data_IF_889724472616
#
_entry.id   IF_889724472616
#
_cell.length_a   1.000
_cell.length_b   1.000
_cell.length_c   1.000
_cell.angle_alpha   90.00
_cell.angle_beta   90.00
_cell.angle_gamma   90.00
#
_symmetry.space_group_name_H-M   'P 1'
#
loop_
_entity.id
_entity.type
_entity.pdbx_description
1 polymer ?
#
# COMPACT_ATOMS: atom_id res chain seq x y z
N UNK A 1 16.64 0.43 85.35
CA UNK A 1 15.15 0.74 84.48
C UNK A 1 15.31 1.21 83.17
N UNK A 2 15.90 0.62 82.70
CA UNK A 2 15.99 1.04 81.37
C UNK A 2 15.46 0.68 80.22
N UNK A 3 14.94 1.61 79.63
CA UNK A 3 13.33 1.67 78.38
C UNK A 3 14.37 1.98 76.72
N UNK A 4 14.25 0.84 76.20
CA UNK A 4 14.40 1.06 75.08
C UNK A 4 13.36 1.78 74.12
N UNK A 5 13.85 2.75 73.67
CA UNK A 5 13.23 3.53 72.55
C UNK A 5 13.73 2.34 71.17
N UNK A 6 12.61 1.63 70.27
CA UNK A 6 12.34 1.02 68.90
C UNK A 6 12.14 2.71 68.61
N UNK A 7 13.14 2.94 67.96
CA UNK A 7 12.65 3.64 66.36
C UNK A 7 12.28 2.53 65.09
N UNK A 8 10.50 3.08 64.98
CA UNK A 8 10.36 2.27 63.40
C UNK A 8 10.59 3.76 62.25
N UNK A 9 11.80 3.04 61.42
CA UNK A 9 11.77 3.51 60.48
C UNK A 9 10.50 2.93 59.18
N UNK A 10 9.44 3.63 59.06
CA UNK A 10 8.26 3.29 57.67
C UNK A 10 9.20 3.97 56.89
N UNK A 11 9.99 2.75 55.40
CA UNK A 11 10.25 3.04 54.54
C UNK A 11 9.00 3.58 53.79
N UNK A 12 8.80 4.51 53.33
CA UNK A 12 7.90 5.21 51.87
C UNK A 12 8.29 4.51 50.58
N UNK A 13 7.81 3.18 50.08
CA UNK A 13 8.17 3.38 49.11
C UNK A 13 7.48 4.33 48.14
N UNK A 14 8.17 5.23 47.65
CA UNK A 14 7.50 6.02 46.57
C UNK A 14 7.32 5.12 45.50
N UNK A 15 6.20 4.73 44.85
CA UNK A 15 5.79 4.41 43.29
C UNK A 15 6.40 5.34 42.78
N UNK A 16 7.89 5.34 41.82
CA UNK A 16 7.70 6.47 40.47
C UNK A 16 6.17 6.02 39.55
N UNK A 17 5.01 6.51 39.78
CA UNK A 17 4.55 6.31 38.36
C UNK A 17 5.04 6.62 37.32
N UNK A 18 5.55 5.50 36.30
CA UNK A 18 5.76 5.99 34.85
C UNK A 18 4.90 6.14 34.28
N UNK A 19 5.01 7.54 34.09
CA UNK A 19 3.70 8.15 33.31
C UNK A 19 4.01 7.91 31.89
N UNK A 20 3.84 7.93 31.11
CA UNK A 20 3.62 7.59 29.27
C UNK A 20 3.73 8.66 29.04
N UNK A 21 4.78 9.39 27.38
CA UNK A 21 5.12 10.47 27.42
C UNK A 21 3.46 10.48 26.15
N UNK A 22 2.72 11.32 26.30
CA UNK A 22 1.46 11.22 25.37
C UNK A 22 1.56 12.25 24.79
N UNK A 23 1.14 11.68 23.05
CA UNK A 23 0.99 12.98 22.22
C UNK A 23 -0.62 13.02 21.66
N UNK A 24 -0.68 13.91 21.24
CA UNK A 24 -1.56 14.08 21.01
C UNK A 24 -1.85 15.41 20.03
N UNK A 25 -2.79 15.29 18.90
CA UNK A 25 -3.12 17.02 18.26
C UNK A 25 -3.53 17.38 19.23
N UNK A 26 -3.48 19.15 19.32
CA UNK A 26 -4.73 19.62 20.27
C UNK A 26 -5.71 19.67 19.71
N UNK A 27 -7.16 19.83 20.42
CA UNK A 27 -8.31 19.71 20.79
C UNK A 27 -8.80 20.73 19.14
N UNK A 28 -8.36 21.93 20.14
CA UNK A 28 -8.80 23.45 19.14
C UNK A 28 -8.00 23.46 18.10
N UNK A 29 -6.97 22.54 17.41
CA UNK A 29 -6.35 22.72 16.32
C UNK A 29 -6.58 21.74 15.73
N UNK A 30 -6.99 20.67 15.64
CA UNK A 30 -6.92 19.42 15.30
C UNK A 30 -7.38 19.21 13.94
N UNK A 31 -6.78 18.83 12.76
CA UNK A 31 -6.85 18.83 11.68
C UNK A 31 -6.58 17.76 10.42
N UNK A 32 -7.72 17.19 9.89
CA UNK A 32 -7.39 16.54 8.98
C UNK A 32 -7.28 16.57 7.40
N UNK A 33 -6.01 16.16 7.15
CA UNK A 33 -6.13 16.13 5.67
C UNK A 33 -6.34 15.61 4.53
N UNK A 34 -6.72 15.59 3.61
CA UNK A 34 -7.43 14.38 2.53
C UNK A 34 -6.16 15.11 1.52
N UNK A 35 -5.08 14.17 1.28
CA UNK A 35 -4.43 14.11 -0.06
C UNK A 35 -4.59 12.91 -0.98
N UNK A 36 -5.01 13.61 -1.98
CA UNK A 36 -5.25 12.88 -3.17
C UNK A 36 -4.85 12.63 -4.15
N UNK A 37 -4.57 11.35 -5.16
CA UNK A 37 -3.35 10.92 -6.08
C UNK A 37 -4.69 10.12 -7.19
N UNK A 38 -3.78 10.15 -8.17
CA UNK A 38 -4.74 8.94 -9.25
C UNK A 38 -4.47 7.21 -8.53
N UNK A 39 -3.78 7.36 -7.65
CA UNK A 39 -3.36 6.01 -7.34
C UNK A 39 -3.27 5.70 -5.93
N UNK A 40 -3.67 6.49 -5.36
CA UNK A 40 -3.69 6.65 -3.52
C UNK A 40 -4.49 7.82 -3.36
N UNK A 41 -4.68 7.26 -2.01
CA UNK A 41 -6.07 8.33 -0.97
C UNK A 41 -5.26 8.22 0.53
N UNK A 42 -5.39 9.35 0.85
CA UNK A 42 -4.27 9.52 2.50
C UNK A 42 -5.19 10.43 2.93
N UNK A 43 -5.58 10.24 4.68
CA UNK A 43 -6.62 11.14 5.12
C UNK A 43 -5.41 11.40 6.47
N UNK A 44 -4.70 12.25 6.46
CA UNK A 44 -3.65 12.56 7.52
C UNK A 44 -4.26 13.33 8.69
N UNK A 45 -3.57 13.37 10.09
CA UNK A 45 -3.20 14.50 11.06
C UNK A 45 -2.11 14.36 11.68
N UNK A 46 -1.44 15.54 11.51
CA UNK A 46 -0.36 15.88 12.25
C UNK A 46 -0.47 16.00 13.88
N UNK A 47 0.71 15.48 14.63
CA UNK A 47 0.59 15.11 15.58
C UNK A 47 2.16 16.04 15.99
N UNK A 48 1.80 16.92 17.00
CA UNK A 48 2.85 17.96 17.37
C UNK A 48 3.87 17.24 18.26
N UNK A 49 5.15 17.93 18.15
CA UNK A 49 6.56 16.94 18.57
C UNK A 49 6.51 15.51 18.53
N UNK A 50 5.17 14.51 17.79
CA UNK A 50 5.77 13.35 17.51
C UNK A 50 5.47 13.10 16.06
N UNK A 51 5.04 13.79 15.19
CA UNK A 51 4.82 13.27 13.70
C UNK A 51 3.46 13.34 12.98
N UNK A 52 3.16 12.21 12.39
CA UNK A 52 1.43 12.49 11.99
C UNK A 52 1.40 10.77 11.85
N UNK A 53 -0.15 10.86 11.84
CA UNK A 53 -0.87 9.45 11.68
C UNK A 53 -1.37 9.72 10.78
N UNK A 54 -1.88 8.48 9.67
CA UNK A 54 -2.44 8.51 8.31
C UNK A 54 -3.03 7.31 8.30
N UNK A 55 -4.12 7.54 7.90
CA UNK A 55 -4.76 6.40 6.91
C UNK A 55 -4.86 6.66 5.46
N UNK A 56 -4.44 5.46 4.57
CA UNK A 56 -3.82 5.24 3.52
C UNK A 56 -3.96 4.27 3.15
N UNK A 57 -4.70 4.28 1.24
CA UNK A 57 -4.63 3.18 0.81
C UNK A 57 -4.22 3.54 -0.64
N UNK A 58 -3.24 2.73 -1.16
CA UNK A 58 -3.08 2.63 -2.88
C UNK A 58 -4.19 1.68 -3.31
N UNK A 59 -3.85 2.11 -4.96
CA UNK A 59 -4.84 1.18 -6.12
C UNK A 59 -4.21 -0.46 -5.89
N UNK A 60 -5.63 -1.08 -5.45
CA UNK A 60 -5.53 -2.14 -5.68
C UNK A 60 -4.88 -3.03 -4.02
N UNK A 61 -4.28 -2.48 -2.86
CA UNK A 61 -3.92 -2.46 -1.81
C UNK A 61 -5.45 -2.52 -0.72
N UNK A 62 -5.11 -2.96 0.40
CA UNK A 62 -5.76 -2.79 1.42
C UNK A 62 -5.41 -1.24 2.03
N UNK A 63 -6.36 -0.62 2.91
CA UNK A 63 -6.51 0.18 3.96
C UNK A 63 -5.50 0.03 4.80
N UNK A 64 -4.34 0.93 5.30
CA UNK A 64 -3.48 0.91 6.29
C UNK A 64 -3.34 2.48 7.31
N UNK A 65 -3.44 2.04 8.82
CA UNK A 65 -3.19 3.16 9.49
C UNK A 65 -1.55 3.19 9.99
N UNK A 66 -0.74 4.32 9.63
CA UNK A 66 0.67 4.60 9.65
C UNK A 66 0.67 5.24 10.61
N UNK A 67 1.43 5.51 11.95
CA UNK A 67 2.50 6.38 12.06
C UNK A 67 3.41 6.58 11.58
N UNK A 68 4.46 8.09 11.69
CA UNK A 68 5.41 8.34 11.44
C UNK A 68 5.96 9.20 12.40
N UNK A 69 7.25 8.93 12.88
CA UNK A 69 7.83 9.75 14.04
C UNK A 69 9.19 10.49 13.34
N UNK A 70 9.52 11.47 14.38
CA UNK A 70 10.63 12.19 13.54
C UNK A 70 11.94 12.23 14.39
N UNK A 71 11.25 12.28 16.10
CA UNK A 71 11.69 12.22 17.05
C UNK A 71 12.18 10.85 18.16
N UNK A 72 11.31 9.90 17.94
CA UNK A 72 11.28 8.88 18.93
C UNK A 72 11.15 7.53 18.21
N UNK A 73 12.82 7.14 17.48
CA UNK A 73 12.70 5.90 17.16
C UNK A 73 12.03 4.57 18.00
N UNK A 74 11.87 3.42 17.73
CA UNK A 74 12.01 2.60 18.62
C UNK A 74 12.56 2.01 19.16
N UNK A 75 12.83 1.62 20.39
CA UNK A 75 13.73 -0.04 20.91
C UNK A 75 12.97 -1.06 20.39
N UNK A 76 14.03 -1.57 20.84
CA UNK A 76 13.81 -3.24 20.16
C UNK A 76 12.59 -4.04 21.24
N UNK A 77 11.08 -3.91 21.13
CA UNK A 77 10.20 -3.89 21.77
C UNK A 77 9.26 -4.60 20.95
N UNK A 78 7.93 -4.53 22.09
CA UNK A 78 6.73 -5.12 21.19
C UNK A 78 5.86 -3.54 21.12
N UNK A 79 5.80 -2.98 20.07
CA UNK A 79 4.67 -1.84 19.11
C UNK A 79 3.09 -2.32 19.72
N UNK A 80 2.58 -1.82 20.56
CA UNK A 80 1.07 -2.20 20.40
C UNK A 80 -0.19 -1.04 19.76
N UNK A 81 -1.42 -1.22 19.12
CA UNK A 81 -2.24 -1.16 18.30
C UNK A 81 -3.33 -1.01 19.77
N UNK A 82 -3.79 -0.50 20.26
CA UNK A 82 -5.05 0.03 20.84
C UNK A 82 -5.79 0.77 20.71
N UNK A 83 -7.20 1.03 20.70
CA UNK A 83 -8.29 1.69 21.12
C UNK A 83 -8.29 2.24 22.22
N UNK A 84 -8.71 3.79 22.29
CA UNK A 84 -8.93 4.34 23.75
C UNK A 84 -9.97 5.23 23.55
N UNK A 85 -10.78 5.25 24.81
CA UNK A 85 -12.12 6.15 24.78
C UNK A 85 -11.79 7.64 24.93
N UNK A 86 -12.19 8.41 23.97
CA UNK A 86 -11.98 10.07 23.99
C UNK A 86 -11.34 10.53 25.95
N UNK A 87 -10.67 11.06 25.41
CA UNK A 87 -9.80 11.83 26.81
C UNK A 87 -11.08 12.58 27.75
N UNK A 88 -12.12 13.01 27.22
CA UNK A 88 -13.08 13.73 27.91
C UNK A 88 -13.91 12.56 28.59
N UNK A 89 -14.02 11.78 28.53
CA UNK A 89 -15.08 10.52 28.62
C UNK A 89 -14.70 10.34 30.15
N UNK A 90 -13.67 10.30 30.85
CA UNK A 90 -12.78 10.24 32.14
C UNK A 90 -12.76 8.31 32.01
N UNK A 91 -12.66 7.71 30.96
CA UNK A 91 -12.80 6.19 31.02
C UNK A 91 -11.31 5.63 30.68
N UNK A 92 -10.74 5.03 31.40
CA UNK A 92 -9.67 4.23 31.18
C UNK A 92 -9.71 3.43 30.47
N UNK A 93 -10.59 3.17 29.72
CA UNK A 93 -10.42 1.76 29.15
C UNK A 93 -10.04 1.51 27.96
N UNK A 94 -9.09 0.88 27.08
CA UNK A 94 -8.60 0.54 25.99
C UNK A 94 -8.50 -1.06 25.67
N UNK A 95 -9.19 -1.29 24.39
CA UNK A 95 -9.43 -2.18 23.65
C UNK A 95 -8.12 -2.43 23.13
N UNK A 96 -7.42 -3.61 23.42
CA UNK A 96 -6.11 -3.90 22.42
C UNK A 96 -6.12 -4.84 21.57
N UNK A 97 -5.89 -3.67 20.21
CA UNK A 97 -6.09 -4.87 18.41
C UNK A 97 -5.04 -5.50 18.36
N UNK A 98 -3.71 -4.97 18.52
CA UNK A 98 -2.80 -6.09 17.82
C UNK A 98 -1.87 -5.78 18.92
N UNK A 99 -0.40 -6.74 18.85
CA UNK A 99 1.14 -6.11 19.66
C UNK A 99 1.74 -6.81 18.18
N UNK A 100 2.57 -6.12 17.73
CA UNK A 100 3.82 -6.59 16.75
C UNK A 100 5.10 -6.57 17.22
N UNK A 101 6.10 -6.92 16.74
CA UNK A 101 7.58 -6.52 17.05
C UNK A 101 8.33 -5.20 16.48
N UNK A 102 8.85 -4.38 17.08
CA UNK A 102 9.49 -3.32 16.32
C UNK A 102 11.05 -3.92 15.95
N UNK A 103 11.27 -3.35 15.52
CA UNK A 103 13.14 -3.41 14.78
C UNK A 103 13.70 -1.78 15.61
N UNK A 104 15.03 -2.26 16.09
CA UNK A 104 15.47 -0.80 16.94
C UNK A 104 15.82 -0.18 15.65
N UNK A 105 15.67 1.38 15.89
CA UNK A 105 15.63 2.47 15.48
C UNK A 105 14.33 2.76 14.24
N UNK A 106 13.18 1.67 14.59
CA UNK A 106 11.87 2.05 13.78
C UNK A 106 11.34 3.73 14.00
N UNK A 107 10.65 3.51 12.76
CA UNK A 107 10.18 5.23 12.59
C UNK A 107 8.83 5.43 12.33
N UNK A 108 8.53 4.55 11.76
CA UNK A 108 7.24 3.92 10.59
C UNK A 108 6.80 2.55 11.86
N UNK A 109 5.00 2.61 12.15
CA UNK A 109 4.43 1.81 12.90
C UNK A 109 2.87 1.70 11.92
N UNK A 110 2.89 0.34 11.32
CA UNK A 110 1.89 0.26 10.36
C UNK A 110 0.99 -0.78 10.50
N UNK A 111 -0.49 -0.70 10.71
CA UNK A 111 -1.84 -1.65 10.70
C UNK A 111 -2.20 -1.46 9.80
N UNK A 112 -2.23 -2.99 8.64
CA UNK A 112 -3.18 -2.85 7.66
C UNK A 112 -4.22 -3.85 7.65
N UNK A 113 -5.06 -3.90 7.01
CA UNK A 113 -6.37 -4.37 5.92
C UNK A 113 -7.18 -4.37 7.13
N UNK A 114 -8.35 -5.03 7.69
CA UNK A 114 -9.12 -5.78 8.57
C UNK A 114 -8.90 -4.97 9.60
N UNK A 115 -7.64 -4.69 10.49
CA UNK A 115 -7.48 -4.34 11.83
C UNK A 115 -7.35 -2.12 11.66
N UNK A 116 -6.74 -1.88 10.25
CA UNK A 116 -6.90 -0.86 9.87
C UNK A 116 -7.92 -0.18 9.53
N UNK A 117 -9.15 -0.96 9.04
CA UNK A 117 -10.34 -0.73 8.48
C UNK A 117 -11.16 -0.59 10.66
N UNK A 118 -11.06 -1.66 10.73
CA UNK A 118 -11.66 -1.47 12.41
C UNK A 118 -10.92 0.00 12.82
N UNK A 119 -10.08 0.34 12.74
CA UNK A 119 -9.63 1.69 13.75
C UNK A 119 -10.05 2.85 12.82
N UNK A 120 -10.42 2.83 11.49
CA UNK A 120 -11.39 3.60 10.63
C UNK A 120 -12.48 3.76 11.51
N UNK A 121 -13.29 2.76 11.41
CA UNK A 121 -14.77 2.43 12.08
C UNK A 121 -14.67 3.06 13.34
N UNK A 122 -13.66 2.76 14.69
CA UNK A 122 -13.58 3.22 15.93
C UNK A 122 -13.42 4.88 16.26
N UNK A 123 -12.93 5.74 14.75
CA UNK A 123 -12.15 6.96 15.00
C UNK A 123 -13.55 7.51 14.73
N UNK A 124 -14.29 6.99 13.78
CA UNK A 124 -15.86 7.60 12.84
C UNK A 124 -16.48 7.44 14.04
N UNK A 125 -16.34 6.56 15.51
CA UNK A 125 -17.13 6.87 16.31
C UNK A 125 -17.39 7.60 17.68
N UNK A 126 -15.92 8.28 16.91
CA UNK A 126 -15.54 9.02 18.31
C UNK A 126 -14.06 8.90 19.34
N UNK A 127 -13.82 7.21 18.97
CA UNK A 127 -12.77 6.86 20.21
C UNK A 127 -11.40 7.30 19.36
N UNK A 128 -10.36 6.73 20.02
CA UNK A 128 -9.02 7.25 19.61
C UNK A 128 -8.06 5.81 18.98
N UNK A 129 -7.72 5.57 17.94
CA UNK A 129 -6.68 4.50 17.19
C UNK A 129 -5.38 5.10 18.80
N UNK A 130 -4.69 4.27 18.89
CA UNK A 130 -3.51 4.71 19.72
C UNK A 130 -1.97 3.68 19.43
N UNK A 131 -1.42 4.77 19.47
CA UNK A 131 -0.24 3.49 19.78
C UNK A 131 0.90 3.65 20.82
N UNK A 132 1.03 2.37 21.29
CA UNK A 132 2.20 2.94 22.37
C UNK A 132 3.22 1.67 21.68
N UNK A 133 4.62 2.09 22.66
CA UNK A 133 5.93 1.39 22.61
C UNK A 133 7.38 2.31 23.10
N UNK A 134 8.06 1.44 23.17
CA UNK A 134 9.49 1.99 23.86
C UNK A 134 9.92 2.62 22.88
N UNK A 135 10.60 4.16 23.26
CA UNK A 135 11.98 4.93 22.23
C UNK A 135 12.94 4.00 22.69
N UNK A 136 14.02 4.86 22.17
CA UNK A 136 15.60 4.49 22.47
C UNK A 136 15.35 6.16 22.86
N UNK A 137 15.31 7.39 22.99
CA UNK A 137 15.40 8.50 23.09
C UNK A 137 14.30 9.22 24.00
N UNK A 138 13.23 8.11 24.92
CA UNK A 138 12.18 8.26 26.00
C UNK A 138 12.83 7.74 27.08
N UNK A 139 12.81 7.89 28.29
CA UNK A 139 13.37 6.61 29.31
C UNK A 139 11.56 6.03 29.44
N UNK A 140 10.68 6.76 29.23
CA UNK A 140 9.21 6.83 29.43
C UNK A 140 8.71 5.75 28.17
N UNK A 141 7.52 4.99 27.89
CA UNK A 141 7.03 4.48 27.24
C UNK A 141 6.01 5.51 26.39
N UNK A 142 6.24 5.96 25.07
CA UNK A 142 5.42 6.52 24.19
C UNK A 142 4.05 6.31 23.92
N UNK A 143 3.21 6.96 24.18
CA UNK A 143 1.52 6.66 23.77
C UNK A 143 1.58 8.00 22.55
N UNK A 144 0.69 7.65 21.52
CA UNK A 144 -0.05 8.55 21.08
C UNK A 144 -1.08 8.07 20.53
N UNK A 145 -1.97 9.07 20.61
CA UNK A 145 -3.41 8.50 20.39
C UNK A 145 -3.50 9.91 18.76
N UNK A 146 -4.17 9.17 17.82
CA UNK A 146 -4.89 9.96 16.84
C UNK A 146 -6.42 10.33 17.03
N UNK A 147 -6.53 11.61 16.93
CA UNK A 147 -7.63 12.55 17.33
C UNK A 147 -9.03 12.43 16.68
N UNK A 148 -10.11 11.87 16.96
CA UNK A 148 -11.75 11.67 16.34
C UNK A 148 -11.88 13.17 15.82
N UNK A 149 -11.65 14.21 16.65
CA UNK A 149 -11.81 15.79 16.25
C UNK A 149 -11.77 16.04 14.75
N UNK A 150 -12.79 17.31 14.87
CA UNK A 150 -12.93 17.14 12.85
C UNK A 150 -12.67 16.19 11.44
N UNK A 151 -12.63 14.95 12.19
CA UNK A 151 -12.77 13.87 11.19
C UNK A 151 -13.52 14.21 10.42
N UNK A 152 -15.03 14.10 10.72
CA UNK A 152 -16.25 14.04 9.89
C UNK A 152 -16.13 15.48 8.84
N UNK A 153 -15.86 16.17 8.75
CA UNK A 153 -15.30 17.35 7.85
C UNK A 153 -14.61 16.71 6.39
N UNK A 154 -13.77 16.04 6.94
CA UNK A 154 -13.09 15.34 5.83
C UNK A 154 -13.33 13.80 5.60
N UNK A 155 -14.11 13.09 6.06
CA UNK A 155 -14.82 12.18 6.31
C UNK A 155 -15.31 11.64 4.76
N UNK A 156 -16.04 13.08 4.25
CA UNK A 156 -16.85 12.35 2.40
C UNK A 156 -15.71 12.83 1.54
N UNK A 157 -14.95 13.41 1.66
CA UNK A 157 -13.75 13.57 0.10
C UNK A 157 -12.50 12.47 0.34
N UNK A 158 -12.27 11.90 1.49
CA UNK A 158 -11.81 10.54 1.43
C UNK A 158 -12.31 9.74 1.03
N UNK A 159 -13.74 9.01 1.20
CA UNK A 159 -14.46 8.24 0.87
C UNK A 159 -14.95 8.54 -0.57
N UNK A 160 -15.31 9.47 -0.73
CA UNK A 160 -14.66 9.25 -2.75
C UNK A 160 -13.43 9.36 -3.29
N UNK A 161 -12.43 9.61 -2.43
CA UNK A 161 -11.19 9.32 -3.18
C UNK A 161 -10.82 8.05 -3.00
N UNK A 162 -11.48 7.02 -2.48
CA UNK A 162 -11.29 5.49 -2.67
C UNK A 162 -12.25 4.81 -3.08
N UNK A 163 -13.23 5.51 -3.38
CA UNK A 163 -14.29 5.04 -4.63
C UNK A 163 -13.55 5.18 -5.99
N UNK A 164 -12.42 5.98 -5.61
CA UNK A 164 -12.38 6.34 -7.44
C UNK A 164 -10.93 5.50 -7.82
N UNK A 165 -10.41 4.91 -6.67
CA UNK A 165 -9.11 3.79 -6.96
C UNK A 165 -9.24 2.46 -7.54
N UNK A 166 -8.49 2.84 -8.72
CA UNK A 166 -8.81 1.44 -9.17
C UNK A 166 -8.20 -0.02 -8.18
N UNK A 167 -9.35 -0.76 -8.77
CA UNK A 167 -9.40 -2.19 -7.54
C UNK A 167 -7.63 -2.96 -7.97
N UNK A 168 -7.03 -2.46 -8.95
CA UNK A 168 -5.55 -3.25 -9.43
C UNK A 168 -4.59 -2.09 -9.05
N UNK A 169 -3.25 -3.20 -8.25
CA UNK A 169 -2.03 -2.61 -8.23
C UNK A 169 -1.49 -2.48 -9.77
N UNK A 170 -0.23 -1.59 -9.31
CA UNK A 170 0.88 -2.29 -10.68
C UNK A 170 1.05 -3.50 -10.52
N UNK A 171 1.87 -4.41 -9.62
CA UNK A 171 1.85 -5.76 -9.95
C UNK A 171 0.91 -6.65 -10.16
N UNK A 172 -0.52 -5.84 -10.28
CA UNK A 172 -1.33 -7.02 -10.89
C UNK A 172 -1.81 -7.04 -12.93
N UNK A 173 -0.69 -5.99 -13.11
CA UNK A 173 -0.92 -5.01 -14.56
C UNK A 173 0.76 -4.87 -15.25
N UNK A 174 1.49 -5.03 -14.11
CA UNK A 174 3.14 -4.86 -14.70
C UNK A 174 3.70 -5.70 -15.66
N UNK A 175 2.88 -7.00 -15.85
CA UNK A 175 2.98 -7.97 -16.94
C UNK A 175 2.08 -8.51 -17.64
N UNK A 176 1.70 -8.56 -18.69
CA UNK A 176 -0.09 -9.20 -19.51
C UNK A 176 0.84 -10.34 -20.53
N UNK A 177 0.30 -10.81 -21.15
CA UNK A 177 0.25 -11.79 -21.55
C UNK A 177 -0.84 -11.70 -22.77
N UNK A 178 -0.78 -11.70 -23.89
CA UNK A 178 -1.53 -12.14 -24.48
C UNK A 178 -1.51 -12.70 -25.76
N UNK A 179 -2.37 -14.20 -25.70
CA UNK A 179 -2.56 -15.28 -26.88
C UNK A 179 -2.96 -14.96 -28.24
N UNK A 180 -2.60 -15.80 -29.09
CA UNK A 180 -3.13 -15.50 -30.35
C UNK A 180 -3.43 -17.25 -31.08
N UNK A 181 -4.37 -17.05 -31.69
CA UNK A 181 -4.55 -18.35 -32.68
C UNK A 181 -3.40 -18.59 -33.90
N UNK A 182 -3.57 -19.86 -34.30
CA UNK A 182 -2.34 -20.27 -34.90
C UNK A 182 -2.62 -19.45 -36.65
N UNK A 183 -1.10 -18.54 -36.79
CA UNK A 183 -1.09 -17.92 -37.85
C UNK A 183 -1.89 -16.36 -38.36
N UNK A 184 -2.18 -16.00 -36.62
CA UNK A 184 -3.02 -15.01 -37.06
C UNK A 184 -2.61 -14.21 -36.04
N UNK A 185 -2.62 -12.63 -36.04
CA UNK A 185 -2.11 -11.42 -34.86
C UNK A 185 -3.34 -10.38 -34.87
N UNK A 186 -4.44 -10.85 -34.84
CA UNK A 186 -5.63 -10.70 -34.01
C UNK A 186 -5.73 -10.76 -32.75
N UNK A 187 -5.83 -9.32 -32.11
CA UNK A 187 -6.59 -9.14 -30.52
C UNK A 187 -8.00 -9.96 -30.24
N UNK A 188 -7.86 -10.72 -29.30
CA UNK A 188 -9.24 -11.28 -28.75
C UNK A 188 -9.97 -10.22 -27.95
N UNK A 189 -11.42 -10.15 -27.66
CA UNK A 189 -11.95 -9.04 -26.76
C UNK A 189 -11.79 -9.17 -25.97
N UNK A 190 -11.11 -10.34 -25.43
CA UNK A 190 -10.51 -10.27 -23.69
C UNK A 190 -9.54 -9.83 -23.95
N UNK A 191 -8.16 -10.07 -24.92
CA UNK A 191 -7.02 -9.01 -25.07
C UNK A 191 -6.96 -7.68 -24.90
N UNK A 192 -8.35 -6.98 -25.90
CA UNK A 192 -8.18 -5.86 -25.73
C UNK A 192 -8.75 -5.32 -24.88
N UNK A 193 -10.05 -6.16 -23.63
CA UNK A 193 -10.06 -5.57 -22.46
C UNK A 193 -8.77 -5.38 -21.07
N UNK A 194 -7.77 -6.26 -21.01
CA UNK A 194 -6.78 -6.41 -20.46
C UNK A 194 -6.06 -5.28 -21.23
N UNK A 195 -5.81 -5.05 -22.70
CA UNK A 195 -4.69 -4.07 -22.59
C UNK A 195 -5.12 -2.43 -22.47
N UNK A 196 -6.63 -2.09 -22.49
CA UNK A 196 -7.71 -1.37 -22.24
C UNK A 196 -6.81 -1.08 -20.75
N UNK A 197 -7.27 -2.08 -19.97
CA UNK A 197 -7.23 -1.82 -18.29
C UNK A 197 -5.71 -1.51 -18.03
N UNK A 198 -4.63 -1.85 -18.85
CA UNK A 198 -3.52 -1.84 -18.93
C UNK A 198 -3.34 -0.10 -19.33
N UNK A 199 -3.82 0.20 -20.27
CA UNK A 199 -3.24 1.95 -20.97
C UNK A 199 -4.25 2.87 -20.03
N UNK A 200 -5.26 2.31 -19.04
CA UNK A 200 -5.88 3.22 -18.46
C UNK A 200 -5.04 3.24 -16.96
N UNK A 201 -4.61 1.97 -16.52
CA UNK A 201 -3.08 2.74 -15.32
C UNK A 201 -2.20 3.14 -15.68
N UNK A 202 -1.14 2.67 -16.45
CA UNK A 202 -0.64 3.58 -17.34
C UNK A 202 -1.02 5.72 -17.77
N UNK A 203 -1.75 5.74 -17.82
CA UNK A 203 -2.34 7.20 -17.72
C UNK A 203 -2.42 7.62 -16.45
N UNK A 204 -2.67 7.26 -15.28
CA UNK A 204 -2.66 7.54 -13.88
C UNK A 204 -1.53 7.22 -13.44
N UNK A 205 -0.36 6.60 -13.50
CA UNK A 205 0.98 6.49 -13.37
C UNK A 205 2.00 7.22 -14.05
N UNK A 206 2.20 8.31 -13.60
CA UNK A 206 3.23 8.95 -14.35
C UNK A 206 5.03 8.37 -14.14
N UNK A 207 4.92 7.34 -12.95
CA UNK A 207 6.35 6.86 -12.99
C UNK A 207 6.80 5.86 -13.85
N UNK A 208 5.84 5.82 -14.82
CA UNK A 208 6.06 4.40 -15.82
C UNK A 208 6.52 5.24 -16.89
N UNK A 209 7.99 4.37 -17.12
CA UNK A 209 9.14 5.08 -18.20
C UNK A 209 8.86 4.12 -19.72
N UNK A 210 8.73 3.31 -19.85
CA UNK A 210 8.55 2.29 -20.49
C UNK A 210 7.28 1.02 -20.60
N UNK A 211 7.26 0.89 -21.83
CA UNK A 211 6.28 -0.45 -21.93
C UNK A 211 7.20 -0.77 -23.18
N UNK A 212 7.67 -2.37 -22.79
CA UNK A 212 7.80 -3.40 -23.84
C UNK A 212 7.10 -4.66 -23.94
N UNK A 213 6.88 -4.78 -25.34
CA UNK A 213 6.28 -5.95 -26.39
C UNK A 213 6.67 -6.96 -27.02
N UNK A 214 7.02 -7.98 -26.89
CA UNK A 214 7.75 -8.66 -27.13
C UNK A 214 6.26 -9.73 -27.87
N UNK A 215 7.04 -10.18 -29.11
CA UNK A 215 6.10 -11.02 -29.92
C UNK A 215 6.76 -12.36 -30.24
N UNK A 216 5.80 -13.59 -30.43
CA UNK A 216 6.64 -14.90 -30.00
C UNK A 216 5.72 -15.67 -30.93
N UNK A 217 6.11 -16.53 -31.62
CA UNK A 217 5.94 -18.11 -32.29
C UNK A 217 5.68 -19.33 -31.79
N UNK A 218 4.94 -20.40 -32.15
CA UNK A 218 5.61 -21.58 -31.62
C UNK A 218 6.70 -21.85 -33.19
N UNK A 219 6.87 -23.21 -32.81
CA UNK A 219 7.86 -23.94 -34.10
C UNK A 219 7.33 -24.37 -35.42
N UNK A 220 6.28 -24.08 -35.93
CA UNK A 220 5.43 -24.43 -37.21
C UNK A 220 5.52 -23.17 -38.23
N UNK A 221 5.67 -23.69 -39.23
CA UNK A 221 5.65 -23.01 -40.11
C UNK A 221 7.25 -22.60 -41.07
N UNK A 222 7.66 -21.82 -41.59
CA UNK A 222 8.98 -21.27 -42.41
C UNK A 222 9.65 -19.76 -40.98
N UNK A 223 10.39 -19.96 -40.88
CA UNK A 223 11.13 -19.13 -40.42
C UNK A 223 10.80 -17.37 -40.75
N UNK A 224 11.21 -17.42 -41.92
CA UNK A 224 10.72 -15.81 -42.22
C UNK A 224 9.18 -15.42 -42.25
N UNK A 225 8.54 -16.36 -42.25
CA UNK A 225 7.32 -16.32 -41.89
C UNK A 225 6.76 -16.18 -40.37
N UNK A 226 7.54 -16.90 -39.20
CA UNK A 226 7.43 -16.76 -37.89
C UNK A 226 8.25 -15.38 -37.77
N UNK A 227 9.04 -14.67 -38.50
CA UNK A 227 9.42 -13.38 -38.07
C UNK A 227 8.53 -12.47 -38.48
N UNK A 228 7.99 -12.37 -39.30
CA UNK A 228 6.66 -11.55 -39.81
C UNK A 228 5.49 -11.72 -38.87
N UNK A 229 5.06 -13.16 -38.39
CA UNK A 229 4.11 -13.25 -37.61
C UNK A 229 4.21 -12.71 -36.62
N UNK A 230 5.44 -12.75 -35.47
CA UNK A 230 5.83 -12.63 -34.55
C UNK A 230 6.12 -10.65 -34.20
N UNK A 231 6.35 -10.49 -35.45
CA UNK A 231 6.63 -9.15 -35.43
C UNK A 231 5.07 -7.97 -35.32
N UNK A 232 4.47 -8.60 -36.26
CA UNK A 232 2.89 -8.68 -36.28
C UNK A 232 1.86 -8.71 -35.47
N UNK A 233 2.50 -9.40 -34.40
CA UNK A 233 1.95 -9.66 -32.84
C UNK A 233 2.06 -8.25 -32.27
N UNK A 234 3.13 -7.92 -32.05
CA UNK A 234 3.93 -7.18 -31.06
C UNK A 234 3.17 -5.88 -31.64
N UNK A 235 3.30 -5.46 -33.07
CA UNK A 235 2.99 -4.21 -33.52
C UNK A 235 1.54 -3.67 -33.65
N UNK A 236 0.30 -5.35 -33.46
CA UNK A 236 -1.24 -5.02 -33.25
C UNK A 236 -1.48 -4.61 -31.55
N UNK A 237 -1.07 -4.88 -30.73
CA UNK A 237 -0.42 -4.63 -29.77
C UNK A 237 -0.02 -3.08 -29.29
N UNK A 238 0.28 -2.70 -29.83
CA UNK A 238 1.30 -1.54 -29.75
C UNK A 238 0.49 -0.14 -30.36
N UNK A 239 0.00 -0.75 -31.80
CA UNK A 239 -0.91 0.31 -32.03
C UNK A 239 -2.52 0.47 -31.48
N UNK A 240 -2.72 -0.61 -30.78
CA UNK A 240 -3.51 -1.01 -30.14
C UNK A 240 -3.89 0.02 -29.19
N UNK A 241 -2.38 0.18 -28.32
CA UNK A 241 -2.47 1.55 -27.05
C UNK A 241 -1.81 2.33 -27.46
N UNK A 242 -1.66 2.61 -28.59
CA UNK A 242 -1.12 4.61 -28.99
C UNK A 242 -3.00 4.77 -29.25
N UNK A 243 -3.58 3.90 -29.93
CA UNK A 243 -4.74 4.33 -30.92
C UNK A 243 -6.21 4.56 -30.21
N UNK A 244 -5.93 3.17 -29.20
CA UNK A 244 -7.33 3.38 -27.88
C UNK A 244 -6.90 3.31 -26.63
N UNK A 245 -5.55 3.07 -26.01
CA UNK A 245 -5.31 3.25 -25.15
C UNK A 245 -4.68 4.76 -25.23
N UNK A 246 -3.94 5.49 -26.11
CA UNK A 246 -3.95 6.69 -25.99
C UNK A 246 -2.37 6.87 -25.48
N UNK A 247 -1.59 5.87 -25.30
CA UNK A 247 -0.25 6.12 -24.91
C UNK A 247 0.32 6.62 -26.28
N UNK A 248 1.74 7.48 -25.21
CA UNK A 248 2.33 7.98 -26.32
C UNK A 248 3.59 7.03 -26.55
N UNK A 249 3.76 7.07 -28.24
CA UNK A 249 4.68 5.99 -29.01
C UNK A 249 5.92 5.98 -28.77
N UNK A 250 6.42 7.22 -27.95
CA UNK A 250 7.89 6.97 -27.12
C UNK A 250 8.42 6.10 -26.17
N UNK A 251 6.82 6.22 -25.18
CA UNK A 251 6.63 5.13 -24.47
C UNK A 251 7.15 3.26 -25.06
N UNK A 252 6.72 3.11 -26.44
CA UNK A 252 6.77 1.55 -26.44
C UNK A 252 7.60 0.87 -27.25
N UNK A 253 8.40 0.08 -26.80
CA UNK A 253 9.90 -0.45 -27.71
C UNK A 253 8.62 -2.20 -27.92
N UNK A 254 9.35 -2.77 -29.00
CA UNK A 254 8.64 -3.73 -29.64
C UNK A 254 9.71 -4.10 -30.17
N UNK A 255 9.56 -5.76 -29.94
CA UNK A 255 10.68 -6.93 -30.06
C UNK A 255 10.10 -8.14 -30.86
N UNK A 256 10.43 -8.85 -31.66
CA UNK A 256 10.49 -9.98 -32.13
C UNK A 256 10.97 -11.33 -31.65
N UNK A 257 10.62 -12.28 -31.17
CA UNK A 257 11.72 -13.16 -30.54
C UNK A 257 10.98 -14.85 -31.44
N UNK A 258 10.47 -14.75 -32.13
CA UNK A 258 10.02 -15.99 -33.37
C UNK A 258 9.99 -17.29 -32.41
N UNK A 259 10.12 -18.37 -32.49
CA UNK A 259 10.07 -19.25 -32.18
C UNK A 259 11.37 -19.83 -31.00
N UNK A 260 12.30 -18.61 -30.54
CA UNK A 260 13.25 -19.12 -29.91
C UNK A 260 13.57 -18.86 -28.57
N UNK A 261 11.98 -18.35 -27.87
CA UNK A 261 11.83 -18.20 -26.34
C UNK A 261 10.59 -19.07 -26.31
N UNK A 262 10.57 -20.50 -25.89
CA UNK A 262 9.09 -20.98 -26.10
C UNK A 262 9.34 -21.34 -24.39
N UNK A 263 8.14 -20.79 -23.95
CA UNK A 263 7.48 -20.86 -22.62
C UNK A 263 6.65 -22.32 -22.24
N UNK A 264 6.55 -23.24 -23.31
CA UNK A 264 5.86 -24.52 -23.39
C UNK A 264 6.80 -25.36 -24.59
N UNK A 265 6.35 -26.71 -24.31
CA UNK A 265 6.78 -27.43 -25.37
C UNK A 265 6.53 -27.49 -26.60
N UNK A 266 7.32 -27.18 -28.33
CA UNK A 266 6.46 -27.44 -29.08
C UNK A 266 5.60 -28.91 -29.67
N UNK A 267 6.29 -29.75 -29.12
CA UNK A 267 5.18 -31.38 -29.40
C UNK A 267 4.36 -31.33 -29.27
N UNK A 268 3.72 -30.54 -28.55
CA UNK A 268 1.98 -30.32 -28.10
C UNK A 268 1.19 -29.27 -28.82
N UNK A 269 -0.21 -29.64 -29.07
CA UNK A 269 -1.09 -28.09 -29.33
C UNK A 269 -1.31 -27.40 -28.47
N UNK A 270 -1.37 -28.04 -27.21
CA UNK A 270 -1.31 -26.99 -26.38
C UNK A 270 -0.07 -26.23 -25.96
N UNK A 271 1.22 -26.91 -25.90
CA UNK A 271 2.22 -26.20 -25.46
C UNK A 271 2.64 -25.34 -26.65
N UNK A 272 2.04 -25.59 -27.68
CA UNK A 272 2.14 -24.58 -28.87
C UNK A 272 1.38 -23.42 -28.97
N UNK A 273 0.24 -23.90 -28.47
CA UNK A 273 -0.94 -22.64 -28.26
C UNK A 273 -0.44 -21.43 -27.05
N UNK A 274 0.37 -21.71 -25.83
CA UNK A 274 0.93 -21.17 -25.11
C UNK A 274 2.09 -20.46 -25.42
N UNK A 275 2.92 -21.10 -26.93
CA UNK A 275 3.69 -20.17 -27.68
C UNK A 275 3.58 -19.29 -28.47
N UNK A 276 2.49 -19.22 -29.12
CA UNK A 276 1.94 -18.28 -29.84
C UNK A 276 0.92 -16.79 -29.15
N UNK A 277 1.67 -15.88 -28.58
CA UNK A 277 1.94 -14.88 -27.47
C UNK A 277 2.65 -13.66 -28.02
N UNK A 278 2.10 -12.65 -27.25
CA UNK A 278 2.90 -11.52 -26.96
C UNK A 278 2.85 -11.28 -25.55
N UNK A 279 4.22 -10.75 -24.88
CA UNK A 279 4.33 -10.59 -23.49
C UNK A 279 4.16 -8.80 -23.38
N UNK A 280 3.49 -8.22 -22.46
CA UNK A 280 3.65 -6.73 -22.52
C UNK A 280 4.38 -5.79 -20.66
N UNK A 281 5.12 -5.83 -20.91
CA UNK A 281 6.18 -5.58 -19.24
C UNK A 281 5.72 -3.92 -19.47
N UNK A 282 5.79 -3.17 -18.38
CA UNK A 282 5.53 -1.94 -17.93
C UNK A 282 6.59 -1.95 -17.18
N UNK A 283 7.86 -0.95 -16.94
CA UNK A 283 8.42 0.02 -15.83
C UNK A 283 8.82 1.07 -15.62
N UNK A 284 8.77 1.42 -14.39
CA UNK A 284 9.13 2.71 -13.70
C UNK A 284 10.24 3.07 -13.52
#
# INVERSE_FOLDING_TARGET
>A
MLIKLLNYFTLLSLSLLVQAEQFQAPLTDTHWQVIETPLMCTLNQEIAGFGDAKFQQQSGNQLSLIFTTKNYPAAQSNVNFEIAEAPWQNVEQRLMMTAVPSDKGQTQFVLSGPLAMQALTQIQQGRFPTLRYSSQNAPEEISVLLSSVHLADSMPAFQQCLENLPSYSFDDINKLTVYFSSEKAELTPQAQQALTKLADYVKLDSSIKRITISGHTDNHGRRRLNGELSESRATVIKNFLIQKGEIPEALIITSSHLEWKPISTNKSTSGRALNRRSEVELFR
#
